data_IF_687029303670
#
_entry.id   IF_687029303670
#
_cell.length_a   1.000
_cell.length_b   1.000
_cell.length_c   1.000
_cell.angle_alpha   90.00
_cell.angle_beta   90.00
_cell.angle_gamma   90.00
#
_symmetry.space_group_name_H-M   'P 1'
#
loop_
_entity.id
_entity.type
_entity.pdbx_description
1 polymer ?
#
# COMPACT_ATOMS: atom_id res chain seq x y z
N UNK A 1 10.95 -20.35 -17.35
CA UNK A 1 10.36 -19.94 -15.61
C UNK A 1 11.17 -18.51 -14.90
N UNK A 2 10.64 -17.68 -14.56
CA UNK A 2 10.78 -16.61 -14.30
C UNK A 2 11.00 -16.88 -12.55
N UNK A 3 11.59 -16.56 -11.97
CA UNK A 3 11.88 -17.14 -10.39
C UNK A 3 11.20 -16.16 -10.21
N UNK A 4 10.35 -16.36 -9.15
CA UNK A 4 9.46 -15.44 -8.09
C UNK A 4 9.98 -14.38 -7.33
N UNK A 5 10.72 -13.30 -7.86
CA UNK A 5 11.33 -12.43 -6.92
C UNK A 5 10.47 -12.14 -5.52
N UNK A 6 10.21 -12.97 -4.87
CA UNK A 6 9.58 -12.43 -3.24
C UNK A 6 10.67 -11.98 -2.55
N UNK A 7 10.21 -10.68 -1.74
CA UNK A 7 10.66 -9.72 -1.29
C UNK A 7 11.51 -10.95 -0.07
N UNK A 8 12.45 -10.72 0.12
CA UNK A 8 13.15 -11.27 1.49
C UNK A 8 12.44 -10.89 3.29
N UNK A 9 12.17 -12.00 3.67
CA UNK A 9 11.50 -11.67 5.08
C UNK A 9 12.18 -12.31 6.10
N UNK A 10 12.37 -11.41 7.37
CA UNK A 10 13.09 -11.99 8.24
C UNK A 10 12.28 -12.33 9.56
N UNK A 11 11.25 -12.38 9.31
CA UNK A 11 9.97 -12.95 10.63
C UNK A 11 9.08 -13.61 9.40
N UNK A 12 8.87 -14.84 9.83
CA UNK A 12 7.61 -15.96 9.30
C UNK A 12 7.07 -16.58 10.12
N UNK A 13 5.78 -16.78 10.27
CA UNK A 13 4.89 -17.27 10.74
C UNK A 13 4.13 -18.57 9.81
N UNK A 14 4.41 -19.98 10.69
CA UNK A 14 3.89 -20.87 9.82
C UNK A 14 2.48 -21.62 10.73
N UNK A 15 2.02 -22.07 10.10
CA UNK A 15 0.96 -23.30 10.32
C UNK A 15 1.25 -24.47 11.48
N UNK A 16 0.44 -25.31 11.38
CA UNK A 16 1.13 -26.64 12.49
C UNK A 16 1.07 -27.72 11.05
N UNK A 17 1.02 -27.18 9.69
CA UNK A 17 1.49 -28.06 7.99
C UNK A 17 2.71 -27.69 7.73
N UNK A 18 3.36 -26.39 8.05
CA UNK A 18 4.48 -25.55 7.43
C UNK A 18 4.28 -24.81 6.48
N UNK A 19 2.83 -24.50 6.42
CA UNK A 19 2.79 -23.31 5.38
C UNK A 19 2.96 -22.13 6.04
N UNK A 20 3.45 -21.14 5.18
CA UNK A 20 3.65 -19.57 5.56
C UNK A 20 2.47 -18.92 5.22
N UNK A 21 1.57 -18.52 6.91
CA UNK A 21 0.65 -17.53 7.03
C UNK A 21 0.83 -15.97 7.24
N UNK A 22 2.02 -15.95 7.51
CA UNK A 22 2.46 -14.42 7.15
C UNK A 22 3.97 -14.24 7.61
N UNK A 23 4.26 -13.16 6.96
CA UNK A 23 5.59 -12.86 7.16
C UNK A 23 5.92 -11.28 6.67
N UNK A 24 7.15 -10.73 7.45
CA UNK A 24 7.24 -9.24 7.27
C UNK A 24 9.08 -8.75 7.07
N UNK A 25 9.32 -8.03 6.79
CA UNK A 25 10.89 -7.45 7.52
C UNK A 25 10.58 -6.17 8.80
N UNK A 26 11.12 -6.87 10.00
CA UNK A 26 11.21 -6.36 11.00
C UNK A 26 12.59 -5.65 10.98
N UNK A 27 12.18 -4.07 11.61
CA UNK A 27 13.09 -3.31 11.83
C UNK A 27 13.86 -2.69 13.59
N UNK A 28 12.72 -3.50 14.17
CA UNK A 28 13.02 -3.13 16.15
C UNK A 28 11.74 -2.48 16.28
N UNK A 29 10.75 -2.30 15.92
CA UNK A 29 9.77 -1.32 16.03
C UNK A 29 8.47 -2.06 15.65
N UNK A 30 8.09 -2.63 15.35
CA UNK A 30 7.01 -3.92 15.49
C UNK A 30 6.46 -4.73 16.47
N UNK A 31 5.65 -4.20 17.40
CA UNK A 31 5.15 -5.18 18.85
C UNK A 31 4.13 -6.24 18.57
N UNK A 32 4.33 -7.19 19.35
CA UNK A 32 3.37 -8.45 19.47
C UNK A 32 1.76 -7.86 19.50
N UNK A 33 1.30 -7.52 20.13
CA UNK A 33 -0.01 -6.72 20.02
C UNK A 33 -0.14 -6.28 18.79
N UNK A 34 0.43 -5.49 17.96
CA UNK A 34 0.24 -5.07 16.61
C UNK A 34 0.04 -6.17 15.75
N UNK A 35 1.46 -7.25 15.70
CA UNK A 35 1.24 -7.96 14.91
C UNK A 35 0.31 -9.34 15.13
N UNK A 36 -0.29 -9.19 16.35
CA UNK A 36 -1.59 -10.12 16.36
C UNK A 36 -2.82 -9.31 16.00
N UNK A 37 -3.24 -8.03 15.86
CA UNK A 37 -3.89 -7.44 15.36
C UNK A 37 -3.97 -7.37 14.00
N UNK A 38 -2.62 -7.60 13.28
CA UNK A 38 -2.87 -7.49 11.79
C UNK A 38 -3.32 -8.68 11.22
N UNK A 39 -2.65 -9.66 12.19
CA UNK A 39 -3.03 -11.06 11.71
C UNK A 39 -4.69 -11.44 11.53
N UNK A 40 -5.47 -10.80 12.59
CA UNK A 40 -7.11 -10.75 12.86
C UNK A 40 -7.70 -10.14 11.13
N UNK A 41 -6.80 -9.39 10.63
CA UNK A 41 -7.12 -8.41 9.32
C UNK A 41 -7.60 -10.14 7.99
N UNK A 42 -6.35 -11.06 8.31
CA UNK A 42 -6.15 -11.99 7.48
C UNK A 42 -6.49 -13.26 7.76
N UNK A 43 -6.44 -13.62 8.92
CA UNK A 43 -6.45 -14.75 9.45
C UNK A 43 -7.49 -15.57 9.71
N UNK A 44 -8.61 -16.66 8.99
CA UNK A 44 -9.39 -17.15 9.33
C UNK A 44 -9.45 -18.87 10.14
N UNK A 45 -9.65 -18.79 11.41
CA UNK A 45 -9.68 -20.00 12.23
C UNK A 45 -10.98 -19.67 12.56
N UNK A 46 -11.24 -21.34 13.60
CA UNK A 46 -12.57 -21.57 14.12
C UNK A 46 -12.09 -21.83 15.82
N UNK A 47 -10.73 -21.87 15.94
CA UNK A 47 -10.58 -22.08 17.24
C UNK A 47 -9.48 -20.65 17.88
N UNK A 48 -9.33 -20.40 19.12
CA UNK A 48 -8.39 -19.44 19.72
C UNK A 48 -6.93 -19.80 19.25
N UNK A 49 -6.15 -18.83 18.92
CA UNK A 49 -4.74 -19.01 18.50
C UNK A 49 -4.01 -18.37 19.20
N UNK A 50 -2.53 -18.81 18.90
CA UNK A 50 -1.28 -17.91 19.96
C UNK A 50 -0.39 -18.08 18.99
N UNK A 51 1.40 -17.24 19.36
CA UNK A 51 2.15 -18.17 18.42
C UNK A 51 2.92 -18.25 19.45
N UNK A 52 3.64 -19.12 18.98
CA UNK A 52 5.20 -19.76 19.31
C UNK A 52 6.46 -19.62 18.77
N UNK A 53 7.33 -19.06 19.51
CA UNK A 53 9.04 -19.24 18.50
C UNK A 53 8.79 -21.01 18.19
N UNK A 54 9.38 -21.31 16.68
CA UNK A 54 9.47 -22.28 16.11
C UNK A 54 10.97 -22.46 15.52
N UNK A 55 11.40 -23.75 15.62
CA UNK A 55 12.37 -24.25 15.35
C UNK A 55 11.86 -25.48 13.77
N UNK A 56 11.70 -24.60 12.41
CA UNK A 56 11.02 -25.25 11.32
C UNK A 56 12.26 -26.64 10.84
N UNK A 57 13.82 -26.69 11.27
CA UNK A 57 14.47 -27.55 10.44
C UNK A 57 14.01 -28.77 11.51
N UNK A 58 14.25 -28.58 13.17
CA UNK A 58 13.66 -29.84 13.88
C UNK A 58 11.57 -29.72 14.12
N UNK A 59 11.20 -29.20 13.25
CA UNK A 59 9.62 -29.26 13.62
C UNK A 59 9.41 -28.89 14.99
N UNK A 60 10.25 -28.15 15.24
CA UNK A 60 9.76 -28.06 17.40
C UNK A 60 9.40 -26.39 17.92
N UNK A 61 8.23 -26.96 18.52
CA UNK A 61 8.09 -25.54 19.21
C UNK A 61 9.19 -25.03 20.58
N UNK A 62 9.36 -23.36 20.32
CA UNK A 62 9.58 -23.03 21.54
C UNK A 62 8.51 -21.90 22.36
N UNK A 63 9.49 -21.26 23.27
CA UNK A 63 8.37 -20.65 23.81
C UNK A 63 7.60 -19.72 23.47
N UNK A 64 6.33 -19.67 24.30
CA UNK A 64 5.24 -18.82 23.88
C UNK A 64 5.30 -17.33 23.75
N UNK A 65 4.95 -16.78 22.60
CA UNK A 65 4.95 -15.06 22.48
C UNK A 65 3.76 -14.76 22.60
N UNK A 66 3.32 -13.71 23.91
CA UNK A 66 1.46 -13.63 24.18
C UNK A 66 2.16 -11.84 23.76
N UNK A 67 0.35 -11.64 22.94
CA UNK A 67 0.30 -9.96 22.78
C UNK A 67 0.66 -9.38 23.62
N UNK A 68 1.89 -8.37 23.59
CA UNK A 68 2.37 -7.35 24.25
C UNK A 68 3.52 -6.87 23.82
N UNK A 69 3.87 -5.28 24.69
CA UNK A 69 4.79 -4.11 23.77
C UNK A 69 5.87 -4.62 23.75
N UNK A 70 6.71 -5.89 23.87
CA UNK A 70 7.55 -6.56 23.28
C UNK A 70 8.14 -6.63 21.92
N UNK A 71 9.25 -6.34 21.61
CA UNK A 71 9.47 -5.97 20.07
C UNK A 71 8.92 -7.78 19.04
N UNK A 72 8.69 -8.10 18.41
CA UNK A 72 8.94 -9.11 17.45
C UNK A 72 10.44 -9.54 17.25
N UNK A 73 10.68 -10.59 17.52
CA UNK A 73 12.28 -10.73 17.08
C UNK A 73 12.19 -10.96 15.67
N UNK A 74 13.77 -10.94 14.94
CA UNK A 74 13.26 -11.79 13.63
C UNK A 74 13.65 -13.30 14.01
N UNK A 75 13.17 -14.23 13.17
CA UNK A 75 13.39 -15.64 13.61
C UNK A 75 11.73 -16.17 12.95
N UNK A 76 11.53 -17.52 12.94
CA UNK A 76 10.34 -18.31 12.84
C UNK A 76 9.56 -18.56 13.84
N UNK A 77 8.12 -18.80 13.54
CA UNK A 77 6.86 -18.70 14.62
C UNK A 77 6.21 -19.99 14.15
N UNK A 78 5.14 -20.47 14.73
CA UNK A 78 4.36 -21.14 14.74
C UNK A 78 2.70 -20.58 15.03
N UNK A 79 1.78 -21.06 14.37
CA UNK A 79 0.37 -20.23 14.75
C UNK A 79 -0.30 -21.69 15.35
N UNK A 80 -0.73 -22.08 16.34
CA UNK A 80 -1.04 -22.75 17.36
C UNK A 80 -2.33 -22.40 18.39
N UNK A 81 -2.79 -23.59 18.80
CA UNK A 81 -4.06 -23.35 19.90
C UNK A 81 -3.32 -23.37 20.99
N UNK A 82 -3.63 -23.65 22.04
CA UNK A 82 -2.96 -23.79 23.45
C UNK A 82 -1.98 -24.93 23.94
N UNK A 83 -1.29 -24.91 22.15
CA UNK A 83 -0.19 -25.90 21.61
C UNK A 83 -0.40 -26.97 21.12
N UNK A 84 -1.50 -26.90 20.67
CA UNK A 84 -2.28 -27.90 19.54
C UNK A 84 -2.33 -27.22 18.27
N UNK A 85 -1.90 -28.19 17.54
CA UNK A 85 -2.33 -28.25 15.82
C UNK A 85 -3.84 -27.58 15.53
N UNK A 86 -3.60 -26.41 14.84
CA UNK A 86 -5.06 -26.00 14.37
C UNK A 86 -5.15 -25.61 12.76
N UNK A 87 -6.32 -25.47 12.30
CA UNK A 87 -6.65 -25.17 10.88
C UNK A 87 -6.51 -24.02 10.71
N UNK A 88 -5.66 -23.21 9.70
CA UNK A 88 -5.79 -21.44 9.38
C UNK A 88 -6.09 -21.46 8.41
N UNK A 89 -6.97 -20.76 7.79
CA UNK A 89 -6.85 -20.16 6.72
C UNK A 89 -6.61 -18.68 6.51
N UNK A 90 -6.50 -18.40 5.11
CA UNK A 90 -6.01 -16.87 4.77
C UNK A 90 -8.00 -16.40 3.85
N UNK A 91 -7.66 -15.39 4.69
CA UNK A 91 -9.34 -14.49 3.43
C UNK A 91 -8.23 -14.22 2.07
N UNK A 92 -9.71 -14.22 1.05
CA UNK A 92 -9.13 -14.52 -0.59
C UNK A 92 -9.33 -13.43 -1.04
N UNK A 93 -9.25 -11.82 -0.12
CA UNK A 93 -8.75 -10.76 -0.33
C UNK A 93 -7.54 -10.05 -0.87
N UNK A 94 -7.42 -10.43 -2.23
CA UNK A 94 -6.23 -9.97 -2.52
C UNK A 94 -5.77 -8.20 -2.72
N UNK A 95 -4.65 -8.09 -2.55
CA UNK A 95 -4.51 -6.46 -2.54
C UNK A 95 -4.27 -5.80 -3.77
N UNK A 96 -5.17 -4.59 -3.92
CA UNK A 96 -5.56 -3.62 -4.56
C UNK A 96 -4.07 -3.55 -5.60
N UNK A 97 -4.11 -3.99 -6.72
CA UNK A 97 -3.15 -3.94 -7.99
C UNK A 97 -2.99 -2.67 -8.22
N UNK A 98 -1.76 -1.87 -8.29
CA UNK A 98 -0.79 -0.93 -9.00
C UNK A 98 0.07 -0.89 -9.76
N UNK A 99 0.11 0.24 -10.51
CA UNK A 99 1.40 0.66 -11.87
C UNK A 99 2.52 1.57 -10.47
N UNK A 100 3.39 1.44 -10.76
CA UNK A 100 4.52 2.31 -10.47
C UNK A 100 4.27 3.53 -11.78
N UNK A 101 3.99 4.62 -10.77
CA UNK A 101 3.69 6.00 -11.68
C UNK A 101 5.26 6.25 -12.32
N UNK A 102 5.79 5.91 -13.37
CA UNK A 102 6.92 6.00 -14.41
C UNK A 102 6.95 7.33 -14.87
N UNK A 103 5.69 8.35 -14.80
CA UNK A 103 5.91 9.43 -15.74
C UNK A 103 5.72 11.16 -14.74
N UNK A 104 6.76 11.52 -15.08
CA UNK A 104 6.73 12.96 -15.20
C UNK A 104 5.41 13.44 -15.45
N UNK A 105 4.61 12.93 -15.68
CA UNK A 105 3.61 13.51 -16.32
C UNK A 105 3.43 14.99 -16.14
N UNK A 106 2.88 15.88 -16.72
CA UNK A 106 2.53 17.48 -16.97
C UNK A 106 1.63 17.68 -15.54
N UNK A 107 2.26 18.94 -14.69
CA UNK A 107 1.26 18.91 -13.74
C UNK A 107 -0.27 18.58 -13.98
N UNK A 108 -0.88 17.59 -13.77
CA UNK A 108 -2.50 17.44 -13.43
C UNK A 108 -2.40 18.15 -11.90
N UNK A 109 -4.22 18.86 -11.86
CA UNK A 109 -4.08 20.06 -10.40
C UNK A 109 -3.42 19.82 -9.07
N UNK A 110 -4.36 18.39 -9.27
CA UNK A 110 -4.25 17.77 -7.83
C UNK A 110 -2.44 18.03 -7.24
N UNK A 111 -1.19 17.90 -8.05
CA UNK A 111 -0.04 17.61 -7.75
C UNK A 111 0.37 18.93 -7.41
N UNK A 112 0.32 20.50 -7.87
CA UNK A 112 -0.23 21.84 -7.72
C UNK A 112 -0.46 22.28 -6.34
N UNK A 113 -1.75 21.38 -6.31
CA UNK A 113 -2.44 21.70 -5.03
C UNK A 113 -1.70 20.96 -3.58
N UNK A 114 -1.63 19.78 -4.41
CA UNK A 114 -0.70 18.93 -3.02
C UNK A 114 0.80 19.18 -2.37
N UNK A 115 1.78 20.10 -3.11
CA UNK A 115 2.86 20.43 -3.26
C UNK A 115 2.56 21.94 -2.22
N UNK A 116 1.56 22.75 -3.00
CA UNK A 116 1.48 24.07 -2.49
C UNK A 116 0.85 24.12 -0.91
N UNK A 117 0.35 22.72 -0.55
CA UNK A 117 -0.94 22.31 0.53
C UNK A 117 0.89 22.00 1.69
N UNK A 118 1.93 21.06 1.26
CA UNK A 118 2.45 20.47 1.74
C UNK A 118 4.37 21.21 1.72
N UNK A 119 4.40 21.45 1.18
CA UNK A 119 5.45 22.02 0.72
C UNK A 119 6.80 21.28 1.09
N UNK A 120 7.04 20.22 1.65
CA UNK A 120 7.99 19.47 1.95
C UNK A 120 7.46 17.89 1.58
N UNK A 121 8.13 17.13 2.03
CA UNK A 121 7.92 15.43 1.73
C UNK A 121 7.55 15.33 3.23
N UNK A 122 6.03 14.77 3.32
CA UNK A 122 5.68 14.64 4.54
C UNK A 122 5.98 13.00 5.16
N UNK A 123 6.90 12.82 5.00
CA UNK A 123 7.81 11.39 5.72
C UNK A 123 9.40 12.20 6.32
N UNK A 124 9.98 12.43 5.62
CA UNK A 124 11.40 13.20 5.70
C UNK A 124 11.66 14.36 5.93
N UNK A 125 10.93 15.33 6.16
CA UNK A 125 10.65 16.49 6.34
C UNK A 125 11.31 17.26 5.24
N UNK A 126 11.97 16.60 3.13
CA UNK A 126 12.73 17.79 3.15
C UNK A 126 12.04 18.24 2.44
N UNK A 127 12.34 19.29 2.63
CA UNK A 127 11.88 21.00 1.96
C UNK A 127 13.27 21.01 0.85
N UNK A 128 12.16 21.23 -0.85
CA UNK A 128 13.60 21.86 -1.66
C UNK A 128 11.90 22.44 -2.40
N UNK A 129 12.80 23.19 -3.34
CA UNK A 129 12.25 23.98 -4.82
C UNK A 129 12.57 23.19 -5.73
N UNK A 130 13.45 22.33 -5.86
CA UNK A 130 13.61 21.08 -6.89
C UNK A 130 12.57 20.25 -6.90
N UNK A 131 11.58 20.54 -8.17
CA UNK A 131 10.35 19.65 -8.25
C UNK A 131 10.86 18.20 -8.98
N UNK A 132 12.20 17.92 -8.44
CA UNK A 132 12.23 16.42 -9.28
C UNK A 132 12.64 15.86 -8.23
N UNK A 133 13.24 15.93 -6.43
CA UNK A 133 12.83 15.53 -5.67
C UNK A 133 11.83 15.10 -4.97
N UNK A 134 10.47 16.14 -4.95
CA UNK A 134 9.17 15.52 -4.37
C UNK A 134 8.25 15.26 -5.30
N UNK A 135 7.83 13.63 -4.63
CA UNK A 135 6.75 14.01 -5.94
C UNK A 135 5.27 13.96 -5.07
N UNK A 136 4.14 14.07 -5.17
CA UNK A 136 2.70 13.75 -5.03
C UNK A 136 2.12 12.68 -5.60
N UNK A 137 1.67 11.69 -4.18
CA UNK A 137 1.29 10.55 -4.54
C UNK A 137 -0.32 10.50 -4.17
N UNK A 138 -1.16 9.60 -5.02
CA UNK A 138 -2.70 9.41 -4.26
C UNK A 138 -2.34 8.40 -3.36
N UNK A 139 -2.74 8.70 -2.49
CA UNK A 139 -2.90 7.42 -1.12
C UNK A 139 -3.75 6.65 -1.67
N UNK A 140 -5.33 6.77 -2.19
CA UNK A 140 -5.98 5.58 -2.86
C UNK A 140 -5.93 5.65 -4.33
N UNK A 141 -5.86 5.22 -5.07
CA UNK A 141 -5.01 5.08 -6.78
C UNK A 141 -6.51 5.58 -7.61
N UNK A 142 -5.86 6.70 -8.46
CA UNK A 142 -6.76 6.89 -9.75
C UNK A 142 -7.97 5.97 -10.39
N UNK A 143 -6.84 4.77 -10.56
CA UNK A 143 -7.34 3.46 -11.45
C UNK A 143 -8.59 3.07 -11.42
N UNK A 144 -8.47 2.76 -9.44
CA UNK A 144 -9.87 2.00 -9.07
C UNK A 144 -10.87 2.93 -8.39
N UNK A 145 -11.27 4.04 -9.71
CA UNK A 145 -12.56 5.03 -9.48
C UNK A 145 -13.85 4.26 -8.90
N UNK A 146 -14.40 3.43 -9.36
CA UNK A 146 -15.46 2.77 -9.52
C UNK A 146 -15.22 1.77 -7.90
N UNK A 147 -14.18 1.67 -7.22
CA UNK A 147 -14.00 0.51 -6.46
C UNK A 147 -13.95 2.19 -5.20
N UNK A 148 -13.37 3.21 -5.13
CA UNK A 148 -13.56 4.52 -4.80
C UNK A 148 -14.70 5.04 -4.21
N UNK A 149 -15.71 4.85 -5.88
CA UNK A 149 -17.18 5.74 -5.50
C UNK A 149 -17.88 4.44 -4.53
N UNK A 150 -17.87 3.29 -4.73
CA UNK A 150 -18.29 1.75 -4.14
C UNK A 150 -17.90 2.16 -2.34
N UNK A 151 -16.99 2.47 -2.44
CA UNK A 151 -16.08 2.74 -0.72
C UNK A 151 -16.96 3.91 0.18
N UNK A 152 -17.76 5.28 -0.94
CA UNK A 152 -18.39 6.31 -0.43
C UNK A 152 -17.15 6.94 0.08
N UNK A 153 -16.40 7.18 -0.49
CA UNK A 153 -15.26 8.25 -0.71
C UNK A 153 -15.53 9.70 -1.14
N UNK A 154 -16.21 9.36 -2.36
CA UNK A 154 -16.73 10.75 -2.69
C UNK A 154 -17.41 12.15 -1.84
N UNK A 155 -18.50 11.55 -0.57
CA UNK A 155 -19.20 11.98 0.55
C UNK A 155 -18.24 11.98 1.55
N UNK A 156 -17.33 11.91 1.38
CA UNK A 156 -16.55 12.51 2.84
C UNK A 156 -15.33 13.22 2.54
N UNK A 157 -15.47 13.28 1.51
CA UNK A 157 -14.67 14.51 0.65
C UNK A 157 -15.22 15.99 1.11
N UNK A 158 -14.44 16.53 1.99
CA UNK A 158 -14.26 18.33 2.20
C UNK A 158 -14.03 19.15 2.04
N UNK A 159 -12.45 18.69 1.42
CA UNK A 159 -12.01 19.88 0.25
C UNK A 159 -12.87 20.86 -0.26
N UNK A 160 -12.50 21.66 -0.36
CA UNK A 160 -13.75 23.44 -0.96
C UNK A 160 -13.17 23.62 -1.98
N UNK A 161 -12.37 23.23 -2.67
CA UNK A 161 -11.94 23.46 -4.24
C UNK A 161 -12.79 23.22 -5.19
N UNK A 162 -12.60 24.09 -6.21
CA UNK A 162 -13.64 23.76 -7.58
C UNK A 162 -13.52 21.97 -7.70
N UNK A 163 -14.69 21.46 -8.54
CA UNK A 163 -15.01 19.95 -8.45
C UNK A 163 -13.97 19.58 -9.55
N UNK A 164 -13.77 20.68 -10.99
CA UNK A 164 -13.05 20.68 -11.90
C UNK A 164 -11.27 19.77 -11.15
N UNK A 165 -10.82 20.90 -10.01
CA UNK A 165 -9.78 20.50 -9.12
C UNK A 165 -9.64 19.50 -8.35
N UNK A 166 -11.09 18.91 -8.79
CA UNK A 166 -10.61 17.36 -7.52
C UNK A 166 -10.93 16.33 -8.13
N UNK A 167 -10.70 16.44 -9.53
CA UNK A 167 -11.20 15.31 -10.69
C UNK A 167 -12.74 15.04 -10.76
N UNK A 168 -13.34 15.89 -10.88
CA UNK A 168 -14.80 16.11 -11.29
C UNK A 168 -15.60 15.91 -9.84
N UNK A 169 -16.93 15.07 -10.18
CA UNK A 169 -17.91 15.13 -9.41
C UNK A 169 -17.23 13.59 -8.01
N UNK A 170 -17.13 12.56 -8.52
CA UNK A 170 -15.85 11.92 -7.90
C UNK A 170 -14.94 12.60 -6.75
N UNK A 171 -14.05 13.54 -6.48
CA UNK A 171 -13.32 14.20 -5.98
C UNK A 171 -12.11 13.48 -5.87
N UNK A 172 -11.59 12.54 -6.62
CA UNK A 172 -10.36 11.51 -6.56
C UNK A 172 -9.27 12.43 -6.29
N UNK A 173 -8.96 13.26 -7.05
CA UNK A 173 -7.97 14.43 -6.79
C UNK A 173 -7.87 15.21 -5.64
N UNK A 174 -8.74 15.03 -4.85
CA UNK A 174 -9.06 16.17 -3.85
C UNK A 174 -7.34 16.24 -3.22
N UNK A 175 -6.92 17.42 -2.69
CA UNK A 175 -6.39 16.96 -1.77
C UNK A 175 -6.22 15.97 -0.72
N UNK A 176 -7.19 16.11 0.05
CA UNK A 176 -7.33 14.57 0.81
C UNK A 176 -6.84 13.41 0.38
N UNK A 177 -6.71 13.22 -0.80
CA UNK A 177 -6.34 12.30 -1.38
C UNK A 177 -5.02 12.11 -1.96
N UNK A 178 -4.11 13.21 -1.43
CA UNK A 178 -2.89 13.06 -2.00
C UNK A 178 -2.02 13.32 -0.64
N UNK A 179 -0.70 13.30 -0.95
CA UNK A 179 0.53 13.36 -0.04
C UNK A 179 1.73 13.45 -0.76
N UNK A 180 2.87 14.40 -0.19
CA UNK A 180 4.07 14.75 -1.07
C UNK A 180 5.04 13.88 -0.29
N UNK A 181 6.01 12.92 -0.89
CA UNK A 181 6.55 11.86 -0.67
C UNK A 181 8.30 12.67 -1.25
N UNK A 182 9.08 11.90 -0.79
CA UNK A 182 10.53 12.34 -1.57
C UNK A 182 10.74 11.03 -2.84
N UNK A 183 10.97 11.65 -3.73
CA UNK A 183 10.75 11.21 -5.41
C UNK A 183 11.03 9.48 -5.25
N UNK A 184 12.04 9.29 -4.69
CA UNK A 184 12.67 7.77 -4.53
C UNK A 184 11.23 6.75 -3.31
N UNK A 185 10.66 7.46 -2.40
CA UNK A 185 9.78 6.72 -1.76
C UNK A 185 8.47 6.38 -2.16
N UNK A 186 7.96 7.49 -3.62
CA UNK A 186 7.04 6.89 -4.91
C UNK A 186 6.57 5.48 -5.14
N UNK A 187 7.55 4.82 -5.43
CA UNK A 187 7.27 3.22 -5.83
C UNK A 187 7.13 2.90 -5.04
N UNK A 188 7.77 2.60 -3.84
CA UNK A 188 7.31 1.91 -2.14
C UNK A 188 6.37 2.62 -1.83
N UNK A 189 5.93 3.29 -1.97
CA UNK A 189 4.25 3.63 -1.52
C UNK A 189 3.50 3.02 -2.27
N UNK A 190 3.57 3.31 -3.86
CA UNK A 190 2.52 2.56 -4.92
C UNK A 190 2.52 0.94 -5.25
N UNK A 191 3.77 0.61 -4.06
CA UNK A 191 3.70 -0.85 -4.13
C UNK A 191 3.56 -1.45 -2.86
N UNK A 192 2.92 -0.40 -2.13
CA UNK A 192 2.33 -0.76 -0.99
C UNK A 192 3.93 -1.30 0.50
N UNK A 193 4.61 -1.03 0.05
CA UNK A 193 6.04 -1.40 0.75
C UNK A 193 6.08 -1.06 1.96
N UNK A 194 5.25 0.48 2.21
CA UNK A 194 5.54 0.90 3.24
C UNK A 194 3.55 1.23 3.78
N UNK A 195 3.10 1.50 4.87
CA UNK A 195 2.12 1.87 5.64
C UNK A 195 2.06 3.33 6.41
N UNK A 196 1.07 4.03 6.66
CA UNK A 196 0.76 4.89 7.72
C UNK A 196 -0.53 4.53 8.29
N UNK A 197 -0.09 4.64 9.80
CA UNK A 197 -1.56 4.03 10.98
C UNK A 197 -1.86 5.36 11.46
N UNK A 198 -2.70 5.92 11.31
CA UNK A 198 -3.33 7.24 11.95
C UNK A 198 -3.79 6.50 13.23
N UNK A 199 -4.27 5.44 13.85
CA UNK A 199 -4.75 5.38 15.42
C UNK A 199 -3.39 4.96 15.91
N UNK A 200 -2.26 5.48 15.33
CA UNK A 200 -0.74 5.29 16.05
C UNK A 200 -0.23 6.46 15.79
N UNK A 201 -0.76 7.76 16.45
CA UNK A 201 -0.50 8.56 15.60
C UNK A 201 0.75 8.86 14.22
N UNK A 202 0.18 8.06 13.70
CA UNK A 202 0.48 8.25 12.34
C UNK A 202 1.94 7.82 12.10
N UNK A 203 2.35 6.59 12.97
CA UNK A 203 3.31 5.91 12.56
C UNK A 203 3.27 5.26 11.45
N UNK A 204 4.77 5.25 10.74
CA UNK A 204 4.97 4.58 9.49
C UNK A 204 5.58 3.47 9.86
N UNK A 205 4.70 2.06 8.90
CA UNK A 205 5.50 0.91 9.24
C UNK A 205 5.90 0.15 7.70
N UNK A 206 6.95 -0.17 7.64
CA UNK A 206 7.69 -0.79 6.45
C UNK A 206 7.51 -2.28 6.57
N UNK A 207 6.65 -2.27 5.69
CA UNK A 207 6.74 -4.43 5.41
C UNK A 207 7.84 -5.11 4.88
N UNK A 208 8.49 -4.29 3.92
CA UNK A 208 9.60 -5.22 3.30
C UNK A 208 10.97 -4.93 3.64
N UNK A 209 11.87 -4.99 3.12
CA UNK A 209 13.19 -4.43 3.48
C UNK A 209 13.63 -3.26 2.15
N UNK A 210 14.89 -2.38 2.92
CA UNK A 210 14.99 -1.43 2.24
C UNK A 210 14.46 0.16 2.34
N UNK A 211 13.78 -0.10 3.56
CA UNK A 211 13.24 1.45 3.81
C UNK A 211 13.79 1.21 5.33
N UNK A 212 14.42 1.24 5.62
CA UNK A 212 14.69 1.73 7.38
C UNK A 212 14.85 2.81 7.44
N UNK A 213 15.51 3.85 6.44
CA UNK A 213 15.61 5.29 6.78
C UNK A 213 13.96 6.15 7.21
N UNK A 214 13.07 5.05 6.58
CA UNK A 214 11.52 5.95 6.95
C UNK A 214 10.75 4.87 8.32
N UNK A 215 11.25 3.80 8.20
CA UNK A 215 10.22 2.70 9.38
C UNK A 215 9.93 3.44 10.74
N UNK A 216 9.18 3.66 11.47
CA UNK A 216 8.86 4.02 12.91
C UNK A 216 9.35 5.76 12.72
N UNK A 217 9.56 6.21 11.57
CA UNK A 217 8.67 7.96 11.87
C UNK A 217 6.96 8.14 12.00
N UNK A 218 6.90 9.04 12.10
CA UNK A 218 5.90 10.00 11.99
C UNK A 218 5.49 10.49 10.67
N UNK A 219 4.08 10.05 9.94
CA UNK A 219 3.42 11.20 9.14
C UNK A 219 3.61 13.00 9.59
N UNK A 220 3.95 13.62 9.15
CA UNK A 220 4.11 15.18 9.12
C UNK A 220 3.08 15.91 8.57
N UNK A 221 1.85 16.07 9.85
CA UNK A 221 0.72 16.83 9.25
C UNK A 221 0.67 17.79 10.37
N UNK A 222 1.00 18.47 10.72
CA UNK A 222 1.33 19.33 12.01
C UNK A 222 0.80 20.66 11.31
N UNK A 223 1.49 21.51 10.12
CA UNK A 223 1.50 22.39 9.49
C UNK A 223 -0.01 22.87 8.29
N UNK A 224 -0.97 21.59 8.39
CA UNK A 224 -2.17 21.11 7.86
C UNK A 224 -3.37 21.56 8.89
N UNK A 225 -3.29 22.79 9.43
CA UNK A 225 -4.77 23.14 10.71
C UNK A 225 -5.95 23.09 10.53
N UNK A 226 -6.34 23.08 8.51
CA UNK A 226 -7.48 23.40 8.28
C UNK A 226 -7.56 21.57 8.23
N UNK A 227 -9.11 21.56 8.27
CA UNK A 227 -9.76 19.77 8.21
C UNK A 227 -10.05 19.55 6.99
N UNK A 228 -10.21 20.33 6.31
CA UNK A 228 -10.27 20.51 4.82
C UNK A 228 -9.65 19.94 3.91
N UNK A 229 -8.29 19.91 3.64
CA UNK A 229 -7.29 20.06 3.31
C UNK A 229 -6.23 18.70 3.87
N UNK A 230 -6.73 18.28 5.25
CA UNK A 230 -6.03 17.11 5.80
C UNK A 230 -6.10 16.26 5.15
N UNK A 231 -5.33 15.25 4.93
CA UNK A 231 -5.41 13.60 3.79
C UNK A 231 -6.81 12.94 5.20
N UNK A 232 -7.32 12.15 4.26
CA UNK A 232 -8.29 11.41 4.92
C UNK A 232 -7.93 10.06 6.07
N UNK A 233 -8.21 10.02 6.91
CA UNK A 233 -7.38 9.17 7.98
C UNK A 233 -7.86 7.27 7.30
N UNK A 234 -8.76 7.68 7.15
CA UNK A 234 -9.65 6.17 6.43
C UNK A 234 -9.08 5.92 5.10
N UNK A 235 -8.33 6.75 4.14
CA UNK A 235 -7.39 6.45 3.13
C UNK A 235 -6.62 5.98 3.55
N UNK A 236 -5.03 6.23 4.79
CA UNK A 236 -4.33 5.77 5.06
C UNK A 236 -4.56 4.19 5.54
N UNK A 237 -5.51 4.29 6.10
CA UNK A 237 -6.46 3.01 6.35
C UNK A 237 -6.39 2.45 5.93
N UNK A 238 -7.00 2.50 4.64
CA UNK A 238 -7.22 1.84 3.58
C UNK A 238 -5.85 1.32 2.72
N UNK A 239 -4.88 1.91 2.33
CA UNK A 239 -3.72 1.74 2.06
C UNK A 239 -3.07 1.08 2.69
N UNK A 240 -2.68 1.37 4.40
CA UNK A 240 -2.19 0.15 5.36
C UNK A 240 -2.40 -1.41 5.02
N UNK A 241 -4.09 -1.14 5.02
CA UNK A 241 -4.64 -2.64 4.30
C UNK A 241 -3.89 -3.33 3.48
N UNK A 242 -4.03 -2.36 2.11
CA UNK A 242 -3.20 -2.96 1.22
C UNK A 242 -1.76 -3.60 1.13
N UNK A 243 -1.10 -2.88 2.28
CA UNK A 243 0.24 -3.48 2.67
C UNK A 243 0.30 -4.57 3.33
N UNK A 244 -0.42 -5.01 4.24
CA UNK A 244 -1.11 -6.28 5.06
C UNK A 244 -1.01 -7.34 3.80
N UNK A 245 -2.05 -7.48 2.73
CA UNK A 245 -2.56 -7.83 1.91
C UNK A 245 -1.80 -8.61 1.13
N UNK A 246 -0.74 -7.33 0.68
CA UNK A 246 0.42 -7.66 -0.05
C UNK A 246 1.95 -8.36 0.18
N UNK A 247 2.05 -8.03 1.28
CA UNK A 247 3.54 -7.87 1.53
C UNK A 247 3.33 -8.97 3.55
N UNK A 248 2.18 -9.01 3.71
CA UNK A 248 2.42 -9.40 5.57
C UNK A 248 1.35 -10.60 5.34
N UNK A 249 0.70 -11.28 4.19
CA UNK A 249 -0.77 -12.09 4.31
C UNK A 249 0.34 -13.25 3.52
N UNK A 250 0.32 -14.46 4.16
CA UNK A 250 0.78 -15.50 3.42
C UNK A 250 2.44 -15.76 3.10
N UNK A 251 2.42 -15.70 1.87
CA UNK A 251 4.12 -15.97 0.96
C UNK A 251 4.51 -14.31 0.78
N UNK A 252 3.03 -13.51 0.94
CA UNK A 252 3.41 -12.13 0.22
C UNK A 252 3.15 -12.52 -1.49
N UNK A 253 2.69 -11.87 -2.01
CA UNK A 253 2.56 -11.52 -3.85
C UNK A 253 4.05 -10.77 -4.23
N UNK A 254 3.87 -11.93 -5.53
CA UNK A 254 5.41 -11.03 -6.37
C UNK A 254 4.55 -10.06 -6.67
N UNK A 255 6.06 -8.88 -6.68
CA UNK A 255 6.13 -7.65 -7.21
C UNK A 255 6.38 -7.96 -8.83
N UNK A 256 6.14 -7.22 -9.73
CA UNK A 256 6.83 -7.29 -11.04
C UNK A 256 8.55 -6.61 -10.46
N UNK A 257 9.60 -7.20 -11.17
CA UNK A 257 10.60 -6.33 -10.71
C UNK A 257 10.78 -5.07 -11.60
N UNK A 258 11.84 -4.61 -11.19
CA UNK A 258 12.01 -3.12 -12.18
C UNK A 258 12.33 -3.11 -13.34
N UNK A 259 12.78 -4.17 -13.62
CA UNK A 259 13.02 -4.94 -15.48
C UNK A 259 11.74 -5.24 -15.78
N UNK A 260 11.10 -5.74 -15.39
CA UNK A 260 9.34 -6.21 -15.82
C UNK A 260 8.73 -4.56 -16.09
N UNK A 261 8.85 -3.48 -14.84
CA UNK A 261 8.25 -2.60 -15.25
C UNK A 261 9.08 -1.13 -16.23
N UNK A 262 10.06 -1.56 -16.16
CA UNK A 262 11.05 -0.49 -17.00
C UNK A 262 11.10 -1.03 -18.76
N UNK A 263 10.74 -2.63 -18.64
CA UNK A 263 10.24 -3.40 -20.06
C UNK A 263 8.80 -2.51 -20.06
N UNK A 264 8.12 -2.83 -19.47
CA UNK A 264 6.53 -2.98 -19.96
C UNK A 264 6.24 -1.55 -19.76
N UNK A 265 6.73 -0.44 -19.42
CA UNK A 265 6.35 1.04 -19.09
C UNK A 265 7.29 2.05 -19.33
N UNK A 266 8.67 2.25 -19.88
CA UNK A 266 10.04 3.06 -19.23
C UNK A 266 10.42 4.07 -20.67
N UNK A 267 9.69 4.01 -21.28
CA UNK A 267 9.52 5.14 -22.22
C UNK A 267 8.04 5.97 -22.54
N UNK A 268 7.78 6.02 -21.55
CA UNK A 268 6.42 6.63 -21.54
C UNK A 268 5.04 5.73 -22.28
N UNK A 269 5.39 4.78 -23.05
CA UNK A 269 4.48 4.01 -24.07
C UNK A 269 4.31 2.46 -23.43
N UNK A 270 3.74 1.65 -24.28
CA UNK A 270 3.51 0.03 -23.77
C UNK A 270 4.61 -0.74 -24.16
N UNK A 271 4.93 -1.23 -23.87
CA UNK A 271 5.57 -2.12 -24.87
C UNK A 271 5.07 -3.60 -24.58
N UNK A 272 4.24 -3.72 -25.92
CA UNK A 272 3.55 -4.82 -25.44
C UNK A 272 4.44 -6.12 -26.49
N UNK A 273 5.90 -6.07 -26.73
CA UNK A 273 6.35 -7.18 -27.36
C UNK A 273 6.83 -8.15 -26.26
N UNK A 274 6.78 -7.61 -24.93
CA UNK A 274 7.01 -9.41 -23.93
C UNK A 274 5.91 -9.94 -23.18
N UNK A 275 5.62 -11.02 -24.54
CA UNK A 275 4.38 -11.97 -24.15
C UNK A 275 4.71 -12.21 -22.81
N UNK A 276 5.55 -12.80 -22.41
CA UNK A 276 5.72 -13.51 -21.16
C UNK A 276 5.31 -12.47 -19.52
N UNK A 277 5.22 -11.29 -19.97
CA UNK A 277 4.26 -10.05 -19.02
C UNK A 277 2.48 -9.81 -19.84
N UNK A 278 2.63 -9.84 -20.83
CA UNK A 278 1.36 -9.25 -21.26
C UNK A 278 0.52 -10.60 -21.72
N UNK A 279 1.07 -11.74 -21.90
CA UNK A 279 0.26 -12.96 -21.98
C UNK A 279 -0.57 -13.35 -20.88
N UNK A 280 0.18 -13.03 -19.83
CA UNK A 280 -0.51 -13.61 -18.38
C UNK A 280 -1.86 -12.13 -17.81
N UNK A 281 -2.56 -13.11 -16.97
CA UNK A 281 -3.76 -12.38 -16.44
C UNK A 281 -2.94 -11.07 -15.54
N UNK A 282 -1.91 -11.27 -15.36
CA UNK A 282 -1.33 -9.86 -13.95
C UNK A 282 -1.25 -9.13 -15.24
N UNK A 283 -0.22 -9.32 -16.27
CA UNK A 283 0.20 -8.10 -17.00
C UNK A 283 -1.25 -7.12 -17.70
N UNK A 284 -2.23 -8.41 -18.42
CA UNK A 284 -3.87 -7.53 -18.85
C UNK A 284 -4.49 -6.87 -17.64
N UNK A 285 -4.34 -6.89 -16.66
CA UNK A 285 -5.09 -6.45 -15.56
C UNK A 285 -4.09 -5.28 -15.13
N UNK A 286 -2.38 -5.68 -15.25
CA UNK A 286 -2.18 -4.11 -15.52
C UNK A 286 -1.78 -3.07 -16.98
N UNK A 287 -2.49 -3.45 -17.88
CA UNK A 287 -2.18 -2.71 -18.84
C UNK A 287 -3.95 -2.25 -19.00
N UNK A 288 -4.96 -2.55 -18.42
CA UNK A 288 -6.39 -2.18 -17.87
C UNK A 288 -6.20 -0.70 -17.35
N UNK A 289 -5.28 -0.92 -16.02
CA UNK A 289 -5.15 -0.03 -15.13
C UNK A 289 -4.32 1.25 -15.70
N UNK A 290 -3.53 0.54 -16.32
CA UNK A 290 -2.14 2.19 -17.16
C UNK A 290 -3.16 2.51 -17.88
N UNK A 291 -4.37 1.83 -18.63
CA UNK A 291 -4.77 2.77 -19.80
C UNK A 291 -6.09 3.40 -18.62
N UNK A 292 -6.92 2.90 -17.55
CA UNK A 292 -7.49 3.86 -16.86
C UNK A 292 -6.89 5.21 -16.35
N UNK A 293 -5.76 5.37 -15.94
CA UNK A 293 -5.07 6.13 -14.94
C UNK A 293 -5.00 7.09 -16.09
N UNK A 294 -4.55 6.42 -17.50
CA UNK A 294 -3.80 7.88 -18.48
C UNK A 294 -4.90 8.08 -18.74
N UNK A 295 -5.65 7.55 -19.48
CA UNK A 295 -7.00 7.66 -19.57
C UNK A 295 -8.23 8.68 -18.98
N UNK A 296 -7.98 9.05 -17.93
CA UNK A 296 -9.13 9.68 -16.58
C UNK A 296 -9.56 10.49 -16.60
N UNK A 297 -8.05 11.44 -17.36
CA UNK A 297 -9.02 13.20 -17.67
C UNK A 297 -9.40 13.25 -18.93
N UNK A 298 -9.55 12.54 -19.69
CA UNK A 298 -10.23 12.71 -20.95
C UNK A 298 -11.64 12.10 -20.59
N UNK A 299 -11.71 10.68 -20.04
CA UNK A 299 -13.33 10.35 -19.48
C UNK A 299 -13.89 11.30 -18.44
N UNK A 300 -13.45 12.05 -17.71
CA UNK A 300 -13.37 13.21 -16.33
C UNK A 300 -14.37 14.35 -17.65
N UNK A 301 -13.93 14.68 -18.82
CA UNK A 301 -13.85 15.62 -19.58
C UNK A 301 -14.98 15.46 -20.22
N UNK A 302 -15.52 14.49 -20.92
CA UNK A 302 -16.35 14.09 -21.90
C UNK A 302 -17.69 13.90 -20.86
N UNK A 303 -17.66 13.37 -19.67
CA UNK A 303 -18.89 13.25 -18.70
C UNK A 303 -19.54 14.56 -18.42
N UNK A 304 -18.39 15.23 -18.23
CA UNK A 304 -18.77 16.86 -18.20
C UNK A 304 -19.04 17.66 -19.56
N UNK A 305 -19.29 17.33 -20.47
CA UNK A 305 -19.42 17.93 -21.67
C UNK A 305 -20.65 16.93 -22.25
N UNK A 306 -21.46 16.09 -21.76
CA UNK A 306 -22.43 15.69 -21.85
C UNK A 306 -24.05 16.45 -21.39
N UNK A 307 -24.83 17.11 -22.19
CA UNK A 307 -25.69 18.01 -21.28
C UNK A 307 -26.68 16.77 -20.85
N UNK A 308 -27.10 17.10 -19.15
CA UNK A 308 -28.30 16.30 -18.78
C UNK A 308 -29.17 16.55 -19.53
N UNK A 309 -29.87 15.48 -20.96
CA UNK A 309 -31.18 15.89 -21.52
C UNK A 309 -32.25 15.99 -20.44
N UNK A 310 -32.74 16.60 -20.17
CA UNK A 310 -34.12 16.99 -19.18
C UNK A 310 -35.28 15.93 -19.51
#
# INVERSE_FOLDING_TARGET
HAALNLERRNVELFDSEGAVVAGFWQYGTLQWDEFYRYLIVFLVTSTAWTIFKYDPAQQKRGPLCPPGPQIVQPGCYVLLSTGDPIRVGLVPTLPRPRNPTISNTPDPHYQARGRARDGRCLITDLETQNYSRLKVAHIFPRAHDQEWIRKGYPSKITDTADVSAMGGPMKIDSVQNVITLRSDLHDAWDNYKFGVNPNDNYRITAFTNGNADINGRYLRLDHIQDPTLRPLDELFTDHFMQGLFKHVKGTGESAWSHEDCDDAFGDHSFNLSNMNIWGTREGKERLELALAERLFDHRISQDGATPQLI
#
